data_IF_612747278963
#
_entry.id   IF_612747278963
#
_cell.length_a   1.000
_cell.length_b   1.000
_cell.length_c   1.000
_cell.angle_alpha   90.00
_cell.angle_beta   90.00
_cell.angle_gamma   90.00
#
_symmetry.space_group_name_H-M   'P 1'
#
loop_
_entity.id
_entity.type
_entity.pdbx_description
1 polymer ?
#
# COMPACT_ATOMS: atom_id res chain seq x y z
N UNK A 1 -10.88 2.49 15.93
CA UNK A 1 -10.76 3.66 15.42
C UNK A 1 -11.43 4.83 15.23
N UNK A 2 -11.37 6.29 15.42
CA UNK A 2 -12.24 7.00 15.32
C UNK A 2 -12.96 7.41 14.18
N UNK A 3 -14.32 7.72 13.65
CA UNK A 3 -14.87 7.22 12.60
C UNK A 3 -14.22 9.03 11.93
N UNK A 4 -14.16 9.72 12.62
CA UNK A 4 -13.16 10.98 11.61
C UNK A 4 -11.83 10.82 11.13
N UNK A 5 -10.96 10.44 12.09
CA UNK A 5 -10.30 9.31 11.23
C UNK A 5 -9.40 8.78 10.20
N UNK A 6 -10.99 7.62 10.37
CA UNK A 6 -11.04 6.55 9.00
C UNK A 6 -11.47 8.01 7.81
N UNK A 7 -12.51 9.05 7.91
CA UNK A 7 -12.75 9.34 7.07
C UNK A 7 -11.56 10.63 5.76
N UNK A 8 -10.35 10.63 7.48
CA UNK A 8 -9.59 11.58 7.05
C UNK A 8 -8.55 10.52 6.19
N UNK A 9 -8.30 9.05 6.26
CA UNK A 9 -7.24 8.13 6.09
C UNK A 9 -7.48 8.11 4.68
N UNK A 10 -9.01 7.74 4.06
CA UNK A 10 -9.86 7.16 3.13
C UNK A 10 -9.30 8.39 2.21
N UNK A 11 -9.17 9.92 2.13
CA UNK A 11 -9.06 10.94 1.53
C UNK A 11 -7.58 10.94 0.82
N UNK A 12 -6.35 9.93 1.79
CA UNK A 12 -5.06 9.85 1.06
C UNK A 12 -5.19 9.12 -0.22
N UNK A 13 -5.01 9.49 -1.35
CA UNK A 13 -4.87 8.98 -2.68
C UNK A 13 -3.72 7.80 -2.75
N UNK A 14 -4.28 6.65 -3.53
CA UNK A 14 -3.39 5.84 -3.82
C UNK A 14 -1.87 6.45 -4.67
N UNK A 15 -0.93 5.88 -3.62
CA UNK A 15 0.46 6.49 -4.17
C UNK A 15 0.97 6.18 -5.70
N UNK A 16 0.84 6.64 -6.26
CA UNK A 16 1.67 5.78 -7.76
C UNK A 16 2.94 5.61 -7.39
N UNK A 17 3.17 3.85 -8.27
CA UNK A 17 4.27 3.55 -7.99
C UNK A 17 5.13 4.14 -9.33
N UNK A 18 6.37 4.14 -9.16
CA UNK A 18 7.15 4.77 -10.26
C UNK A 18 7.45 3.14 -11.04
N UNK A 19 7.28 3.03 -12.37
CA UNK A 19 7.49 2.07 -13.14
C UNK A 19 8.40 2.67 -14.26
N UNK A 20 9.12 1.20 -15.21
CA UNK A 20 9.83 1.53 -16.42
C UNK A 20 8.97 2.52 -17.14
N UNK A 21 9.76 2.96 -18.39
CA UNK A 21 8.88 3.80 -19.44
C UNK A 21 8.44 2.41 -20.45
N UNK A 22 7.56 2.61 -21.04
CA UNK A 22 6.84 1.33 -21.72
C UNK A 22 7.91 0.90 -22.72
N UNK A 23 8.30 1.98 -23.82
CA UNK A 23 9.62 1.97 -24.89
C UNK A 23 11.18 1.62 -24.61
N UNK A 24 11.16 1.78 -22.94
CA UNK A 24 12.45 0.77 -22.71
C UNK A 24 12.37 -0.57 -22.30
N UNK A 25 11.00 -0.90 -20.88
CA UNK A 25 10.94 -2.85 -20.61
C UNK A 25 10.60 -3.06 -21.37
N UNK A 26 10.09 -2.72 -23.06
CA UNK A 26 9.79 -3.78 -24.03
C UNK A 26 10.91 -4.52 -24.75
N UNK A 27 12.26 -3.79 -24.16
CA UNK A 27 13.44 -3.83 -25.18
C UNK A 27 14.62 -4.42 -23.71
N UNK A 28 13.63 -5.08 -22.30
CA UNK A 28 14.77 -5.56 -21.55
C UNK A 28 13.86 -6.37 -20.55
N UNK A 29 15.14 -7.51 -19.53
CA UNK A 29 14.05 -8.37 -18.77
C UNK A 29 14.37 -7.75 -17.03
N UNK A 30 14.80 -6.53 -17.00
CA UNK A 30 14.53 -5.64 -15.54
C UNK A 30 13.44 -5.74 -14.97
N UNK A 31 12.94 -5.11 -13.73
CA UNK A 31 12.38 -5.28 -13.00
C UNK A 31 11.05 -4.50 -13.41
N UNK A 32 9.78 -4.27 -13.63
CA UNK A 32 9.05 -2.85 -14.17
C UNK A 32 8.88 -1.67 -12.80
N UNK A 33 7.91 -2.45 -12.11
CA UNK A 33 7.77 -1.52 -10.67
C UNK A 33 8.94 -1.54 -10.21
N UNK A 34 9.19 -0.35 -9.76
CA UNK A 34 10.64 0.11 -9.11
C UNK A 34 10.09 -0.06 -7.17
N UNK A 35 8.98 0.04 -7.25
CA UNK A 35 8.83 0.15 -5.61
C UNK A 35 8.41 1.28 -5.10
N UNK A 36 7.85 1.81 -3.82
CA UNK A 36 8.21 2.75 -3.65
C UNK A 36 9.24 3.33 -2.92
N UNK A 37 9.10 4.64 -2.56
CA UNK A 37 10.46 5.64 -1.61
C UNK A 37 9.86 5.12 -0.35
N UNK A 38 10.60 5.23 0.87
CA UNK A 38 10.41 5.76 2.05
C UNK A 38 9.16 6.30 2.31
N UNK A 39 9.10 7.42 2.02
CA UNK A 39 8.05 8.58 2.31
C UNK A 39 6.92 8.09 1.60
N UNK A 40 6.92 7.64 0.03
CA UNK A 40 5.50 7.37 -0.36
C UNK A 40 5.00 5.96 -0.19
N UNK A 41 5.39 4.86 0.41
CA UNK A 41 5.39 4.07 1.27
C UNK A 41 4.80 4.39 2.59
N UNK A 42 5.69 4.95 3.40
CA UNK A 42 4.88 5.33 4.86
C UNK A 42 3.53 6.38 4.52
N UNK A 43 3.17 6.93 3.49
CA UNK A 43 1.93 7.70 3.15
C UNK A 43 0.85 7.20 2.34
N UNK A 44 1.44 5.38 1.81
CA UNK A 44 0.45 4.86 1.21
C UNK A 44 0.20 4.14 2.94
N UNK A 45 0.92 3.22 3.76
CA UNK A 45 0.32 2.80 4.79
C UNK A 45 -0.04 3.75 5.78
N UNK A 46 -0.35 4.67 5.43
CA UNK A 46 -1.12 5.64 6.39
C UNK A 46 -2.92 5.54 5.89
N UNK A 47 -3.00 5.02 4.90
CA UNK A 47 -4.43 4.65 4.11
C UNK A 47 -4.95 3.65 4.65
N UNK A 48 -4.16 2.46 5.52
CA UNK A 48 -4.79 1.50 5.92
C UNK A 48 -5.82 1.67 7.46
N UNK A 49 -7.07 1.65 7.12
CA UNK A 49 -7.86 2.10 8.29
C UNK A 49 -7.93 1.58 9.64
N UNK A 50 -7.35 0.37 9.72
CA UNK A 50 -7.09 -0.46 10.83
C UNK A 50 -8.57 -0.97 11.02
N UNK A 51 -9.08 -1.76 10.18
CA UNK A 51 -10.57 -2.14 9.97
C UNK A 51 -10.96 -3.43 11.58
N UNK A 52 -12.02 -3.10 12.05
CA UNK A 52 -12.10 -4.08 13.03
C UNK A 52 -12.58 -5.60 12.42
N UNK A 53 -12.79 -5.78 11.36
CA UNK A 53 -13.13 -6.73 10.70
C UNK A 53 -11.86 -7.06 9.29
N UNK A 54 -10.61 -7.04 9.66
CA UNK A 54 -9.57 -7.09 8.47
C UNK A 54 -9.76 -8.26 7.44
N UNK A 55 -10.78 -7.75 6.09
CA UNK A 55 -11.20 -8.85 5.30
C UNK A 55 -9.68 -9.08 4.59
N UNK A 56 -8.49 -8.03 4.66
CA UNK A 56 -7.49 -8.46 3.78
C UNK A 56 -6.97 -9.86 4.16
N UNK A 57 -6.96 -9.61 5.88
CA UNK A 57 -6.22 -11.26 6.26
C UNK A 57 -7.22 -12.37 6.15
N UNK A 58 -7.85 -12.29 6.05
CA UNK A 58 -8.69 -13.55 5.55
C UNK A 58 -9.20 -13.31 3.54
N UNK A 59 -8.64 -12.57 2.89
CA UNK A 59 -8.56 -12.78 1.48
C UNK A 59 -7.07 -13.65 1.37
N UNK A 60 -5.81 -13.00 1.94
CA UNK A 60 -4.41 -13.88 1.67
C UNK A 60 -5.08 -15.31 1.81
N UNK A 61 -4.55 -16.12 1.52
CA UNK A 61 -4.26 -17.32 1.39
C UNK A 61 -3.49 -17.94 2.73
N UNK A 62 -2.73 -17.14 2.96
CA UNK A 62 -2.10 -17.67 4.00
C UNK A 62 -1.58 -16.72 5.57
N UNK A 63 -2.98 -16.12 5.43
CA UNK A 63 -3.56 -15.56 6.32
C UNK A 63 -2.32 -14.12 7.28
N UNK A 64 -1.74 -13.74 6.48
CA UNK A 64 -0.77 -12.66 6.56
C UNK A 64 -1.16 -11.45 7.58
N UNK A 65 -0.81 -11.35 8.72
CA UNK A 65 -1.25 -10.18 9.45
C UNK A 65 -1.26 -8.44 8.92
N UNK A 66 -1.76 -8.19 7.57
CA UNK A 66 -1.26 -7.11 6.70
C UNK A 66 -1.51 -6.07 8.00
N UNK A 67 -3.04 -6.10 8.51
CA UNK A 67 -2.80 -4.69 9.45
C UNK A 67 -1.77 -4.45 10.33
N UNK A 68 -1.00 -5.48 10.88
CA UNK A 68 -0.01 -5.07 11.99
C UNK A 68 1.02 -4.49 11.23
N UNK A 69 1.96 -5.19 10.25
CA UNK A 69 2.73 -4.67 9.69
C UNK A 69 2.76 -3.40 9.52
N UNK A 70 1.19 -3.05 8.35
CA UNK A 70 0.97 -1.59 8.09
C UNK A 70 1.24 -0.81 9.07
N UNK A 71 0.96 -1.20 10.66
CA UNK A 71 1.03 0.06 11.53
C UNK A 71 2.36 -0.18 12.00
N UNK A 72 3.21 -0.89 11.49
CA UNK A 72 4.70 -0.59 11.98
C UNK A 72 5.58 0.42 11.04
N UNK A 73 4.95 0.45 9.98
CA UNK A 73 5.61 1.16 9.17
C UNK A 73 4.92 2.64 9.35
N UNK A 74 3.61 3.32 9.76
CA UNK A 74 3.18 4.31 10.03
C UNK A 74 2.22 5.07 11.20
#
# INVERSE_FOLDING_TARGET
MDPKEVKERIKIPKQPMPEQPPKERVRNFYEVPYGYSEEAAMLEAKRCIQCKNPLCVGGCPVNIDIPWFIQLIA
#
